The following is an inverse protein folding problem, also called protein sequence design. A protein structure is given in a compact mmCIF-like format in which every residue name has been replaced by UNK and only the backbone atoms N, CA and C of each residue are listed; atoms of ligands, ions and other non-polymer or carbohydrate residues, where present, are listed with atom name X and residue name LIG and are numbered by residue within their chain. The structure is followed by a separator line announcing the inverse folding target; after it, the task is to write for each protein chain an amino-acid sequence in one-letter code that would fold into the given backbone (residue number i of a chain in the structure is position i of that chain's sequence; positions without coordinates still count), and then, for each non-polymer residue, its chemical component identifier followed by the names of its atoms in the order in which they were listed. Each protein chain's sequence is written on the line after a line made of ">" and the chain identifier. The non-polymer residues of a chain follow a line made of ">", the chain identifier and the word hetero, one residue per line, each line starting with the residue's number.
data_IF_494110406436
#
_entry.id   IF_494110406436
#
_cell.length_a   1.000
_cell.length_b   1.000
_cell.length_c   1.000
_cell.angle_alpha   90.00
_cell.angle_beta   90.00
_cell.angle_gamma   90.00
#
_symmetry.space_group_name_H-M   'P 1'
#
loop_
_entity.id
_entity.type
_entity.pdbx_description
1 polymer ?
#
# COMPACT_ATOMS: atom_id res chain seq x y z
N UNK A 1 -6.17 0.53 -52.68
CA UNK A 1 -7.10 1.47 -51.65
C UNK A 1 -6.57 2.55 -51.10
N UNK A 2 -7.45 3.92 -50.69
CA UNK A 2 -7.06 4.67 -51.18
C UNK A 2 -6.51 5.46 -49.56
N UNK A 3 -5.52 6.47 -49.56
CA UNK A 3 -4.97 6.95 -48.51
C UNK A 3 -6.14 7.00 -47.43
N UNK A 4 -7.08 7.68 -47.45
CA UNK A 4 -8.36 8.11 -46.55
C UNK A 4 -8.46 6.48 -45.96
N UNK A 5 -8.74 5.74 -46.46
CA UNK A 5 -9.00 3.77 -46.61
C UNK A 5 -8.34 3.49 -45.08
N UNK A 6 -7.13 3.31 -45.69
CA UNK A 6 -5.68 3.33 -44.56
C UNK A 6 -4.93 4.30 -43.24
N UNK A 7 -5.49 4.96 -43.39
CA UNK A 7 -5.65 6.11 -42.44
C UNK A 7 -6.67 6.04 -41.47
N UNK A 8 -8.37 5.89 -41.85
CA UNK A 8 -9.53 5.80 -41.31
C UNK A 8 -8.89 4.28 -40.44
N UNK A 9 -8.41 3.21 -41.32
CA UNK A 9 -7.85 1.52 -40.65
C UNK A 9 -7.82 1.58 -39.32
N UNK A 10 -6.43 2.63 -39.84
CA UNK A 10 -5.04 2.44 -39.11
C UNK A 10 -5.92 3.11 -37.09
N UNK A 11 -6.65 4.28 -37.43
CA UNK A 11 -7.53 4.80 -36.43
C UNK A 11 -8.79 3.72 -35.89
N UNK A 12 -9.11 2.92 -36.57
CA UNK A 12 -10.27 2.26 -35.90
C UNK A 12 -9.70 0.66 -35.56
N UNK A 13 -8.47 0.48 -35.72
CA UNK A 13 -7.45 -0.53 -35.08
C UNK A 13 -7.17 0.34 -33.46
N UNK A 14 -6.89 1.17 -33.24
CA UNK A 14 -6.47 1.66 -32.05
C UNK A 14 -7.99 2.20 -31.08
N UNK A 15 -9.08 2.07 -31.58
CA UNK A 15 -10.39 2.48 -30.84
C UNK A 15 -11.02 1.19 -30.41
N UNK A 16 -11.82 1.24 -29.70
CA UNK A 16 -13.03 0.41 -28.81
C UNK A 16 -13.76 -0.17 -29.52
N UNK A 17 -14.29 -1.25 -30.22
CA UNK A 17 -15.23 -1.94 -30.84
C UNK A 17 -16.49 -1.03 -30.75
N UNK A 18 -16.73 -0.63 -29.21
CA UNK A 18 -18.10 0.06 -29.35
C UNK A 18 -18.25 1.63 -29.52
N UNK A 19 -17.46 2.08 -30.12
CA UNK A 19 -17.23 3.57 -30.74
C UNK A 19 -16.85 3.58 -32.18
N UNK A 20 -16.21 2.49 -32.26
CA UNK A 20 -15.61 2.18 -33.76
C UNK A 20 -16.29 3.14 -34.64
N UNK A 21 -16.79 2.14 -35.09
CA UNK A 21 -18.38 2.43 -36.26
C UNK A 21 -18.59 4.17 -36.21
N UNK A 22 -19.50 4.54 -35.64
CA UNK A 22 -19.41 5.67 -34.89
C UNK A 22 -18.54 7.28 -35.58
N UNK A 23 -17.14 6.66 -34.59
CA UNK A 23 -15.76 7.24 -34.84
C UNK A 23 -15.22 7.48 -36.46
N UNK A 24 -15.11 5.97 -36.69
CA UNK A 24 -15.38 5.80 -38.24
C UNK A 24 -15.75 6.79 -39.28
N UNK A 25 -17.10 6.94 -39.12
CA UNK A 25 -17.61 7.44 -39.76
C UNK A 25 -17.45 9.23 -39.95
N UNK A 26 -17.56 9.42 -38.62
CA UNK A 26 -17.68 10.92 -38.10
C UNK A 26 -15.94 11.45 -38.91
N UNK A 27 -14.76 10.87 -38.29
CA UNK A 27 -13.97 11.08 -39.28
C UNK A 27 -13.81 10.77 -40.43
N UNK A 28 -13.99 10.15 -41.13
CA UNK A 28 -14.41 9.95 -42.81
C UNK A 28 -14.86 11.27 -43.23
N UNK A 29 -16.47 11.70 -42.51
CA UNK A 29 -17.34 13.14 -42.84
C UNK A 29 -16.38 14.37 -42.70
N UNK A 30 -15.76 14.10 -41.30
CA UNK A 30 -14.55 15.67 -41.62
C UNK A 30 -13.60 15.77 -42.40
N UNK A 31 -12.90 14.37 -42.77
CA UNK A 31 -11.88 14.19 -43.90
C UNK A 31 -12.32 15.01 -44.95
N UNK A 32 -13.61 14.62 -45.40
CA UNK A 32 -14.85 14.69 -46.59
C UNK A 32 -14.62 16.27 -47.17
N UNK A 33 -14.74 16.45 -45.51
CA UNK A 33 -15.11 18.32 -45.19
C UNK A 33 -14.03 19.22 -45.93
N UNK A 34 -13.12 18.27 -44.94
CA UNK A 34 -11.60 19.53 -45.26
C UNK A 34 -10.82 19.20 -46.36
N UNK A 35 -11.53 18.59 -47.44
CA UNK A 35 -11.18 18.46 -48.76
C UNK A 35 -12.31 18.82 -49.79
N UNK A 36 -11.70 19.63 -50.70
CA UNK A 36 -12.57 20.72 -51.69
C UNK A 36 -13.38 19.06 -52.75
N UNK A 37 -14.40 19.89 -53.30
CA UNK A 37 -15.20 19.15 -54.27
C UNK A 37 -13.95 18.73 -55.64
N UNK A 38 -12.99 18.87 -55.63
CA UNK A 38 -11.62 18.50 -56.48
C UNK A 38 -10.16 18.80 -56.13
N UNK A 39 -10.09 17.41 -54.92
CA UNK A 39 -8.80 17.61 -54.56
C UNK A 39 -7.69 16.69 -55.07
N UNK A 40 -6.48 16.58 -54.99
CA UNK A 40 -6.04 15.88 -55.78
C UNK A 40 -4.91 15.42 -54.44
N UNK A 41 -3.80 14.15 -54.95
CA UNK A 41 -3.61 13.63 -53.71
C UNK A 41 -2.68 13.94 -52.56
N UNK A 42 -1.92 15.49 -53.01
CA UNK A 42 -1.13 16.12 -51.98
C UNK A 42 -2.31 16.89 -50.97
N UNK A 43 -3.31 17.42 -51.62
CA UNK A 43 -4.31 17.40 -50.98
C UNK A 43 -5.00 16.74 -49.48
N UNK A 44 -4.80 15.58 -50.05
CA UNK A 44 -5.40 14.06 -49.34
C UNK A 44 -4.23 14.34 -48.10
N UNK A 45 -2.89 14.11 -48.49
CA UNK A 45 -1.78 14.11 -47.86
C UNK A 45 -1.30 15.17 -47.18
N UNK A 46 -1.60 16.39 -47.12
CA UNK A 46 -1.91 17.76 -46.54
C UNK A 46 -3.22 17.31 -44.83
N UNK A 47 -3.90 17.25 -45.52
CA UNK A 47 -4.97 17.29 -44.48
C UNK A 47 -4.68 15.92 -43.80
N UNK A 48 -4.25 14.39 -43.99
CA UNK A 48 -3.91 13.82 -43.39
C UNK A 48 -2.50 14.02 -42.61
N UNK A 49 -1.25 14.65 -42.68
CA UNK A 49 -0.57 15.20 -42.00
C UNK A 49 -1.16 16.10 -40.61
N UNK A 50 -2.21 17.33 -40.84
CA UNK A 50 -2.36 17.61 -40.02
C UNK A 50 -3.34 17.04 -39.25
N UNK A 51 -4.00 15.89 -39.69
CA UNK A 51 -4.53 15.63 -38.25
C UNK A 51 -3.53 14.50 -38.09
N UNK A 52 -2.21 14.38 -38.48
CA UNK A 52 -1.23 13.51 -37.39
C UNK A 52 -1.11 12.29 -37.10
N UNK A 53 -1.01 11.30 -36.33
CA UNK A 53 -0.44 10.15 -36.17
C UNK A 53 -1.66 9.64 -35.78
N UNK A 54 -2.36 7.86 -36.21
CA UNK A 54 -3.70 7.89 -36.03
C UNK A 54 -3.94 7.36 -34.81
N UNK A 55 -2.77 6.96 -34.20
CA UNK A 55 -2.80 6.69 -32.47
C UNK A 55 -3.39 7.59 -31.44
N UNK A 56 -2.39 9.23 -32.03
CA UNK A 56 -2.94 10.34 -31.21
C UNK A 56 -4.15 10.26 -31.12
N UNK A 57 -4.57 10.58 -32.64
CA UNK A 57 -5.66 10.95 -33.09
C UNK A 57 -7.19 9.97 -32.24
N UNK A 58 -6.72 8.88 -32.31
CA UNK A 58 -7.84 7.72 -31.97
C UNK A 58 -7.64 7.94 -30.30
N UNK A 59 -7.13 8.42 -29.54
CA UNK A 59 -6.49 8.87 -28.18
C UNK A 59 -7.36 10.22 -27.98
N UNK A 60 -7.92 10.61 -28.87
CA UNK A 60 -8.55 12.30 -28.26
C UNK A 60 -9.75 11.47 -28.41
N UNK A 61 -10.49 10.59 -29.44
CA UNK A 61 -11.71 10.21 -29.85
C UNK A 61 -11.66 9.05 -28.61
N UNK A 62 -10.93 8.48 -28.33
CA UNK A 62 -11.07 7.77 -26.52
C UNK A 62 -11.74 8.28 -25.52
N UNK A 63 -12.66 8.05 -24.82
CA UNK A 63 -13.33 8.76 -23.64
C UNK A 63 -12.91 7.85 -22.59
N UNK A 64 -12.28 6.77 -22.92
CA UNK A 64 -11.39 6.18 -21.59
C UNK A 64 -9.68 5.79 -21.89
N UNK A 65 -8.79 7.03 -21.77
CA UNK A 65 -7.60 7.01 -21.99
C UNK A 65 -6.94 5.68 -21.11
N UNK A 66 -5.96 5.22 -21.91
CA UNK A 66 -5.68 3.78 -21.72
C UNK A 66 -4.40 4.02 -21.11
N UNK A 67 -4.79 4.52 -19.53
CA UNK A 67 -3.51 4.42 -18.74
C UNK A 67 -4.06 3.51 -17.72
N UNK A 68 -2.66 2.26 -17.14
CA UNK A 68 -3.03 1.95 -15.61
C UNK A 68 -3.40 3.53 -14.58
N UNK A 69 -2.56 3.83 -14.35
CA UNK A 69 -2.48 5.18 -13.76
C UNK A 69 -2.49 6.73 -14.51
N UNK A 70 -3.77 7.06 -14.22
CA UNK A 70 -3.80 8.29 -15.61
C UNK A 70 -2.68 9.59 -15.31
N UNK A 71 -2.49 10.43 -15.58
CA UNK A 71 -1.88 11.78 -15.28
C UNK A 71 -2.33 12.84 -14.80
N UNK A 72 -3.86 12.38 -13.82
CA UNK A 72 -4.56 13.34 -12.62
C UNK A 72 -3.81 12.71 -11.42
N UNK A 73 -3.49 11.51 -11.43
CA UNK A 73 -3.06 10.68 -9.99
C UNK A 73 -1.96 10.16 -10.14
N UNK A 74 -0.94 10.21 -11.30
CA UNK A 74 0.57 10.16 -11.45
C UNK A 74 1.74 10.47 -10.14
N UNK A 75 1.64 11.83 -10.13
CA UNK A 75 2.05 12.77 -9.37
C UNK A 75 2.00 12.25 -7.90
N UNK A 76 0.78 12.43 -7.54
CA UNK A 76 0.49 11.56 -6.33
C UNK A 76 0.45 10.21 -5.71
N UNK A 77 0.77 9.06 -7.18
CA UNK A 77 0.96 8.25 -7.21
C UNK A 77 2.31 7.59 -6.93
N UNK A 78 3.59 8.55 -7.65
CA UNK A 78 5.07 8.85 -7.17
C UNK A 78 5.61 9.43 -6.02
N UNK A 79 5.00 9.97 -5.90
CA UNK A 79 5.42 10.68 -4.22
C UNK A 79 5.17 9.58 -3.31
N UNK A 80 3.85 8.50 -3.43
CA UNK A 80 3.63 7.90 -2.11
C UNK A 80 4.64 6.46 -2.34
N UNK A 81 4.72 6.04 -3.78
CA UNK A 81 5.52 5.02 -4.10
C UNK A 81 7.24 5.11 -3.22
N UNK A 82 7.55 6.63 -3.88
CA UNK A 82 8.66 6.82 -2.92
C UNK A 82 8.87 6.13 -1.86
N UNK A 83 7.72 6.78 -0.95
CA UNK A 83 8.10 7.22 0.44
C UNK A 83 7.71 5.30 1.04
N UNK A 84 6.73 4.57 0.19
CA UNK A 84 6.77 3.03 0.82
C UNK A 84 7.95 2.53 0.21
N UNK A 85 8.71 2.51 -0.85
CA UNK A 85 9.73 1.70 -1.38
C UNK A 85 10.81 1.89 -0.50
N UNK A 86 10.93 3.44 0.07
CA UNK A 86 12.49 3.93 0.40
C UNK A 86 12.16 3.23 1.82
N UNK A 87 11.15 3.04 2.99
CA UNK A 87 10.43 2.26 3.97
C UNK A 87 10.68 0.84 4.09
N UNK A 88 10.29 0.23 2.73
CA UNK A 88 10.52 -1.28 2.84
C UNK A 88 11.97 -1.69 2.34
N UNK A 89 13.01 -0.88 1.23
CA UNK A 89 14.06 -0.70 1.38
C UNK A 89 14.93 -1.24 3.08
N UNK A 90 14.39 -0.08 3.74
CA UNK A 90 15.11 0.43 5.06
C UNK A 90 14.77 -1.09 6.02
N UNK A 91 13.58 -1.30 6.02
CA UNK A 91 12.38 -2.25 7.25
C UNK A 91 13.11 -3.95 6.61
N UNK A 92 13.05 -4.07 5.17
CA UNK A 92 13.48 -5.80 4.66
C UNK A 92 15.20 -5.82 4.74
N UNK A 93 15.90 -5.18 4.53
CA UNK A 93 17.32 -4.70 4.62
C UNK A 93 18.00 -5.30 6.23
N UNK A 94 17.39 -4.01 7.15
CA UNK A 94 17.36 -4.43 8.75
C UNK A 94 17.04 -5.88 9.15
N UNK A 95 15.48 -6.48 8.47
CA UNK A 95 15.35 -8.13 8.80
C UNK A 95 16.11 -8.89 8.63
N UNK A 96 16.72 -8.81 7.35
CA UNK A 96 17.34 -10.00 6.62
C UNK A 96 18.74 -9.70 7.03
N UNK A 97 19.23 -8.27 7.19
CA UNK A 97 20.80 -8.68 8.15
C UNK A 97 20.38 -8.74 9.42
N UNK A 98 19.73 -8.43 10.39
CA UNK A 98 19.72 -9.69 11.81
C UNK A 98 19.34 -11.12 11.68
N UNK A 99 18.70 -11.73 10.32
CA UNK A 99 18.26 -12.97 10.12
C UNK A 99 20.04 -13.39 9.80
N UNK A 100 20.19 -12.94 8.81
CA UNK A 100 21.53 -13.39 8.62
C UNK A 100 22.62 -13.57 9.66
N UNK A 101 22.94 -12.25 10.63
CA UNK A 101 23.83 -12.24 11.33
C UNK A 101 23.16 -13.64 12.71
N UNK A 102 22.43 -14.16 12.74
CA UNK A 102 21.69 -15.16 13.91
C UNK A 102 22.18 -16.30 12.98
N UNK A 103 21.40 -16.41 11.78
CA UNK A 103 21.93 -18.13 10.99
C UNK A 103 23.05 -18.00 10.67
N UNK A 104 24.11 -16.75 10.50
CA UNK A 104 25.03 -17.08 10.02
C UNK A 104 26.30 -17.32 10.84
N UNK A 105 26.13 -17.83 11.93
CA UNK A 105 27.25 -17.87 13.40
C UNK A 105 27.81 -19.21 12.96
N UNK A 106 29.54 -19.06 12.98
CA UNK A 106 29.90 -20.17 12.75
C UNK A 106 30.60 -20.48 11.21
N UNK A 107 29.91 -20.16 10.22
CA UNK A 107 30.61 -19.99 8.92
C UNK A 107 31.89 -19.81 8.54
N UNK A 108 32.63 -19.57 7.83
CA UNK A 108 33.87 -19.02 7.03
C UNK A 108 33.71 -17.56 7.01
N UNK A 109 34.44 -16.54 7.16
CA UNK A 109 34.32 -15.45 7.27
C UNK A 109 33.94 -15.03 5.37
N UNK A 110 34.64 -15.34 4.56
CA UNK A 110 34.36 -15.27 2.93
C UNK A 110 32.75 -15.42 3.29
N UNK A 111 32.14 -16.83 3.18
CA UNK A 111 30.98 -16.76 3.16
C UNK A 111 29.88 -16.31 4.41
N UNK A 112 30.30 -16.01 5.38
CA UNK A 112 29.66 -15.37 5.87
C UNK A 112 29.08 -13.78 5.51
N UNK A 113 29.99 -13.00 4.81
CA UNK A 113 29.74 -11.59 4.59
C UNK A 113 29.39 -11.76 2.98
N UNK A 114 29.85 -12.87 1.86
CA UNK A 114 28.90 -12.72 0.66
C UNK A 114 27.78 -12.98 1.16
N UNK A 115 26.96 -14.37 2.44
CA UNK A 115 25.43 -14.26 2.51
C UNK A 115 24.49 -13.12 2.80
N UNK A 116 25.69 -12.52 4.00
CA UNK A 116 24.56 -11.43 4.49
C UNK A 116 24.52 -10.46 3.47
N UNK A 117 25.59 -9.99 2.59
CA UNK A 117 25.33 -9.25 0.99
C UNK A 117 24.14 -9.60 0.61
N UNK A 118 24.15 -11.26 0.36
CA UNK A 118 23.08 -11.27 -1.00
C UNK A 118 22.02 -11.76 0.09
N UNK A 119 21.37 -11.85 0.88
CA UNK A 119 19.93 -11.81 1.73
C UNK A 119 19.67 -10.43 1.75
N UNK A 120 20.78 -9.86 2.63
CA UNK A 120 20.25 -7.98 2.51
C UNK A 120 19.89 -7.34 1.07
N UNK A 121 20.72 -7.69 0.14
CA UNK A 121 20.13 -7.50 -0.76
C UNK A 121 18.82 -7.98 -1.60
N UNK A 122 18.71 -9.45 -1.85
CA UNK A 122 17.46 -10.17 -1.97
C UNK A 122 16.33 -9.56 -1.27
N UNK A 123 16.85 -9.25 0.43
CA UNK A 123 15.33 -8.84 1.07
C UNK A 123 14.97 -7.21 0.72
N UNK A 124 15.86 -6.40 0.77
CA UNK A 124 16.05 -5.30 -0.01
C UNK A 124 14.81 -5.13 -1.47
N UNK A 125 15.07 -6.35 -2.13
CA UNK A 125 14.52 -6.03 -3.32
C UNK A 125 13.28 -6.79 -3.68
N UNK A 126 12.83 -7.83 -2.62
CA UNK A 126 11.40 -8.76 -2.15
C UNK A 126 10.78 -7.49 -1.62
N UNK A 127 11.65 -6.51 -0.69
CA UNK A 127 10.51 -5.53 -0.13
C UNK A 127 9.86 -4.62 -1.09
N UNK A 128 11.02 -3.92 -1.96
CA UNK A 128 10.79 -3.16 -2.56
C UNK A 128 9.54 -3.50 -3.99
N UNK A 129 9.45 -4.40 -4.15
CA UNK A 129 8.54 -5.12 -5.54
C UNK A 129 7.23 -5.52 -4.17
N UNK A 130 6.96 -6.32 -3.88
CA UNK A 130 5.91 -6.10 -2.42
C UNK A 130 5.52 -4.48 -2.04
N UNK A 131 6.05 -3.61 -1.90
CA UNK A 131 5.59 -2.57 -1.79
C UNK A 131 5.12 -1.68 -2.72
N UNK A 132 6.10 -1.54 -3.74
CA UNK A 132 5.73 -1.08 -5.02
C UNK A 132 3.99 -1.81 -5.70
N UNK A 133 3.99 -2.94 -5.78
CA UNK A 133 2.90 -4.35 -6.12
C UNK A 133 1.69 -3.34 -5.40
N UNK A 134 2.02 -3.51 -3.90
CA UNK A 134 0.56 -2.89 -2.94
C UNK A 134 -0.25 -1.38 -3.26
N UNK A 135 1.20 -0.54 -3.04
CA UNK A 135 1.25 1.01 -3.95
C UNK A 135 0.39 1.29 -5.23
N UNK A 136 0.65 0.48 -5.76
CA UNK A 136 0.10 0.40 -7.28
C UNK A 136 -1.14 -0.13 -7.59
N UNK A 137 -1.75 -1.29 -6.69
CA UNK A 137 -2.56 -1.85 -7.21
C UNK A 137 -3.79 -0.74 -6.20
N UNK A 138 -3.66 -0.38 -4.92
CA UNK A 138 -4.17 0.77 -4.87
C UNK A 138 -4.29 1.97 -5.28
N UNK A 139 -3.48 2.77 -6.10
CA UNK A 139 -3.78 3.34 -7.23
C UNK A 139 -4.97 3.19 -8.54
N UNK A 140 -4.59 1.55 -8.63
CA UNK A 140 -5.73 1.12 -9.75
C UNK A 140 -6.88 1.20 -9.46
N UNK A 141 -7.12 0.34 -8.55
CA UNK A 141 -8.54 0.85 -7.20
C UNK A 141 -9.29 1.89 -6.97
N UNK A 142 -8.36 3.13 -6.74
CA UNK A 142 -8.89 4.35 -6.62
C UNK A 142 -9.35 5.04 -8.03
N UNK A 143 -8.57 4.57 -9.00
CA UNK A 143 -8.74 5.45 -10.41
C UNK A 143 -9.57 4.80 -11.11
N UNK A 144 -9.95 3.19 -10.63
CA UNK A 144 -10.99 2.47 -11.43
C UNK A 144 -12.40 2.91 -10.40
N UNK A 145 -12.46 2.83 -9.38
CA UNK A 145 -13.63 3.41 -8.17
C UNK A 145 -14.25 5.30 -8.79
N UNK A 146 -13.19 5.66 -9.88
CA UNK A 146 -14.08 7.29 -10.36
C UNK A 146 -13.49 7.93 -9.53
N UNK A 147 -13.03 7.69 -8.52
CA UNK A 147 -12.69 8.82 -8.05
C UNK A 147 -11.76 9.79 -8.52
N UNK A 148 -12.13 11.65 -8.44
CA UNK A 148 -11.14 12.61 -8.77
C UNK A 148 -10.13 12.95 -7.57
N UNK A 149 -8.90 13.34 -8.33
CA UNK A 149 -7.83 13.83 -7.72
C UNK A 149 -8.11 14.88 -6.77
N UNK A 150 -8.67 14.75 -5.82
CA UNK A 150 -8.82 16.15 -5.38
C UNK A 150 -9.93 16.09 -4.26
N UNK A 151 -10.86 15.84 -4.90
CA UNK A 151 -12.39 15.32 -4.73
C UNK A 151 -12.74 13.48 -4.64
N UNK A 152 -12.94 12.77 -3.43
CA UNK A 152 -13.13 11.92 -2.81
C UNK A 152 -14.45 11.72 -2.61
N UNK A 153 -15.11 10.71 -4.16
CA UNK A 153 -16.48 10.84 -3.98
C UNK A 153 -16.90 9.66 -3.23
N UNK A 154 -16.95 9.48 -1.82
CA UNK A 154 -17.51 8.53 -1.02
C UNK A 154 -18.79 8.95 -1.08
N UNK A 155 -19.86 9.79 -1.46
CA UNK A 155 -21.03 9.92 -2.08
C UNK A 155 -20.95 10.71 -3.45
N UNK A 156 -21.53 10.18 -4.60
CA UNK A 156 -21.77 10.97 -5.61
C UNK A 156 -22.24 12.24 -5.61
N UNK A 157 -21.68 13.39 -6.32
CA UNK A 157 -22.07 14.58 -7.22
C UNK A 157 -21.39 14.78 -7.97
N UNK A 158 -21.54 15.34 -9.01
CA UNK A 158 -20.92 15.82 -10.29
C UNK A 158 -19.89 17.02 -9.99
N UNK A 159 -19.37 17.75 -10.12
CA UNK A 159 -18.04 18.36 -9.61
C UNK A 159 -19.10 19.84 -9.60
N UNK A 160 -19.34 20.40 -8.59
CA UNK A 160 -19.90 22.10 -8.43
C UNK A 160 -18.65 22.89 -7.76
N UNK A 161 -18.77 23.93 -7.98
CA UNK A 161 -18.04 24.90 -7.57
C UNK A 161 -17.93 25.67 -6.25
N UNK A 162 -19.62 24.97 -5.35
CA UNK A 162 -19.62 24.61 -4.31
C UNK A 162 -18.52 23.46 -3.83
N UNK A 163 -18.45 22.72 -4.09
CA UNK A 163 -17.21 21.74 -3.99
C UNK A 163 -16.02 22.18 -3.38
N UNK A 164 -15.81 23.57 -3.71
CA UNK A 164 -14.21 23.91 -3.31
C UNK A 164 -14.30 23.98 -2.23
N UNK A 165 -13.11 23.40 -1.83
CA UNK A 165 -12.74 23.09 -0.50
C UNK A 165 -12.25 24.86 0.38
N UNK A 166 -12.86 24.92 1.41
CA UNK A 166 -12.91 26.20 2.22
C UNK A 166 -11.63 26.54 2.29
N UNK A 167 -11.51 27.83 2.67
CA UNK A 167 -10.30 28.30 2.97
C UNK A 167 -9.84 27.84 4.12
N UNK A 168 -9.03 26.79 5.03
CA UNK A 168 -9.16 26.69 6.10
C UNK A 168 -8.95 27.66 6.96
N UNK A 169 -9.48 28.42 8.19
CA UNK A 169 -9.23 29.37 8.85
C UNK A 169 -9.09 28.39 10.33
N UNK A 170 -8.52 26.90 10.35
CA UNK A 170 -7.21 27.06 11.25
C UNK A 170 -6.36 26.01 10.73
N UNK A 171 -5.41 25.88 10.68
CA UNK A 171 -4.42 24.80 10.21
C UNK A 171 -4.51 23.48 10.82
N UNK A 172 -5.00 23.37 11.91
CA UNK A 172 -5.54 22.20 13.06
C UNK A 172 -5.58 21.22 12.65
N UNK A 173 -6.79 20.91 11.75
CA UNK A 173 -7.23 20.03 10.69
C UNK A 173 -6.08 18.93 10.02
N UNK A 174 -4.84 19.67 9.72
CA UNK A 174 -3.61 19.23 8.45
C UNK A 174 -3.52 17.62 9.49
N UNK A 175 -3.12 16.66 8.58
CA UNK A 175 -2.44 15.99 8.68
C UNK A 175 -0.67 16.15 8.79
N UNK A 176 -0.20 15.49 10.12
CA UNK A 176 0.67 15.24 10.58
C UNK A 176 1.74 14.42 9.67
N UNK A 177 2.80 14.57 8.93
CA UNK A 177 3.37 14.22 8.21
C UNK A 177 4.46 13.07 9.15
N UNK A 178 4.99 13.62 9.66
CA UNK A 178 5.56 12.27 11.06
C UNK A 178 4.84 11.31 11.44
N UNK A 179 3.59 11.67 12.03
CA UNK A 179 2.91 10.69 12.49
C UNK A 179 2.11 9.59 11.97
N UNK A 180 2.05 10.02 9.93
CA UNK A 180 1.47 8.97 9.12
C UNK A 180 2.77 8.37 8.73
N UNK A 181 3.94 8.90 8.44
CA UNK A 181 5.07 8.41 8.14
C UNK A 181 5.43 7.50 9.43
N UNK A 182 5.52 7.60 10.04
CA UNK A 182 5.85 6.97 11.74
C UNK A 182 4.71 5.68 11.35
N UNK A 183 3.81 5.22 10.88
CA UNK A 183 2.25 4.89 11.52
C UNK A 183 2.93 3.83 10.12
N UNK A 184 3.23 4.23 9.11
CA UNK A 184 3.31 3.20 8.35
C UNK A 184 4.43 2.65 8.37
N UNK A 185 6.19 2.87 8.71
CA UNK A 185 7.17 2.53 8.80
C UNK A 185 6.64 1.40 10.17
N UNK A 186 5.68 1.46 11.19
CA UNK A 186 4.89 0.62 12.24
C UNK A 186 4.50 -0.54 11.30
N UNK A 187 3.43 -0.05 10.71
CA UNK A 187 2.96 -1.41 9.73
C UNK A 187 3.51 -2.10 9.06
N UNK A 188 4.68 -1.43 8.37
CA UNK A 188 5.44 -2.27 7.12
C UNK A 188 6.29 -3.19 8.06
N UNK A 189 6.89 -2.68 8.99
CA UNK A 189 7.84 -3.63 10.10
C UNK A 189 7.26 -4.53 10.97
N UNK A 190 6.22 -4.20 11.31
CA UNK A 190 5.25 -5.26 12.04
C UNK A 190 5.07 -6.41 11.13
N UNK A 191 4.27 -6.00 10.44
CA UNK A 191 3.74 -6.77 9.03
C UNK A 191 4.86 -7.83 8.67
N UNK A 192 6.03 -6.87 8.05
CA UNK A 192 7.20 -7.73 7.67
C UNK A 192 7.82 -8.42 8.21
N UNK A 193 7.75 -8.54 9.77
CA UNK A 193 8.09 -9.12 10.71
C UNK A 193 7.37 -10.53 11.15
N UNK A 194 6.08 -9.97 11.18
CA UNK A 194 5.51 -11.28 11.87
C UNK A 194 5.35 -12.41 10.27
N UNK A 195 5.00 -11.61 8.81
CA UNK A 195 4.64 -12.55 7.88
C UNK A 195 6.31 -13.18 7.45
N UNK A 196 7.74 -12.71 7.11
CA UNK A 196 8.61 -12.95 6.44
C UNK A 196 9.88 -13.69 7.35
N UNK A 197 9.89 -13.18 8.79
CA UNK A 197 10.12 -13.73 9.38
C UNK A 197 10.14 -13.86 10.79
N UNK A 198 9.34 -14.49 11.43
CA UNK A 198 8.29 -14.54 12.77
C UNK A 198 9.54 -15.30 14.20
N UNK A 199 10.03 -16.08 13.40
CA UNK A 199 11.34 -16.32 13.97
C UNK A 199 12.56 -15.73 15.02
N UNK A 200 12.36 -14.11 14.56
CA UNK A 200 13.17 -13.66 14.79
C UNK A 200 12.88 -12.84 16.13
N UNK A 201 11.63 -13.15 16.68
CA UNK A 201 10.94 -12.46 17.58
C UNK A 201 10.94 -14.10 18.73
N UNK A 202 12.14 -14.03 18.90
CA UNK A 202 12.75 -15.37 19.86
C UNK A 202 13.40 -15.23 20.82
N UNK A 203 13.20 -16.23 21.84
CA UNK A 203 14.51 -16.14 23.13
C UNK A 203 16.18 -16.55 22.18
N UNK A 204 17.31 -15.98 22.19
CA UNK A 204 18.29 -16.47 21.88
C UNK A 204 19.39 -16.86 23.33
N UNK A 205 19.05 -17.95 23.33
CA UNK A 205 20.18 -18.95 24.50
C UNK A 205 21.51 -20.01 23.74
N UNK A 206 22.39 -19.21 24.45
CA UNK A 206 23.53 -20.15 23.72
C UNK A 206 24.07 -20.94 24.90
N UNK A 207 23.86 -22.24 24.09
CA UNK A 207 24.33 -23.55 25.19
C UNK A 207 25.67 -23.84 25.11
N UNK A 208 26.10 -24.65 26.51
CA UNK A 208 27.70 -24.76 27.33
C UNK A 208 28.56 -25.15 25.78
N UNK A 209 27.84 -25.82 24.62
CA UNK A 209 28.51 -26.02 22.77
C UNK A 209 28.55 -25.04 22.07
N UNK A 210 28.40 -23.70 23.21
CA UNK A 210 28.65 -22.12 21.67
C UNK A 210 27.80 -22.26 21.12
N UNK A 211 25.96 -23.39 20.51
CA UNK A 211 25.31 -23.43 19.88
C UNK A 211 24.11 -22.35 20.56
N UNK A 212 23.81 -21.66 19.23
CA UNK A 212 22.60 -20.70 19.45
C UNK A 212 21.33 -21.64 19.89
N UNK A 213 20.94 -21.79 20.41
CA UNK A 213 19.35 -22.36 20.81
C UNK A 213 18.06 -21.09 20.43
N UNK A 214 17.55 -20.98 19.41
CA UNK A 214 16.47 -20.31 19.56
C UNK A 214 15.21 -20.49 19.72
N UNK A 215 14.49 -19.86 20.70
CA UNK A 215 13.08 -20.37 20.80
C UNK A 215 12.27 -19.09 20.33
N UNK A 216 11.48 -19.52 19.39
CA UNK A 216 10.42 -18.52 18.46
C UNK A 216 8.95 -18.04 19.93
N UNK A 217 8.77 -16.86 19.88
CA UNK A 217 7.89 -16.65 21.08
C UNK A 217 6.40 -17.13 20.46
N UNK A 218 5.87 -17.33 18.88
CA UNK A 218 5.09 -17.81 18.28
C UNK A 218 5.45 -19.20 17.72
N UNK A 219 4.22 -19.96 17.83
CA UNK A 219 4.35 -21.34 17.22
C UNK A 219 3.83 -20.51 15.63
N UNK A 220 4.35 -21.72 14.54
CA UNK A 220 4.38 -20.82 13.09
C UNK A 220 3.39 -21.32 12.65
N UNK A 221 3.20 -22.69 12.80
CA UNK A 221 1.53 -23.45 11.94
C UNK A 221 0.42 -22.14 12.58
N UNK A 222 0.09 -22.07 13.96
CA UNK A 222 -0.85 -21.11 14.64
C UNK A 222 -0.88 -20.22 13.82
N UNK A 223 0.46 -19.03 13.78
CA UNK A 223 0.48 -17.61 13.39
C UNK A 223 0.01 -17.81 11.79
N UNK A 224 0.22 -18.83 11.04
CA UNK A 224 -0.44 -18.61 9.15
C UNK A 224 -1.78 -18.49 9.35
N UNK A 225 -2.50 -18.86 10.56
CA UNK A 225 -3.95 -18.43 10.30
C UNK A 225 -4.34 -17.64 10.52
N UNK A 226 -3.53 -16.58 11.12
CA UNK A 226 -3.86 -15.42 11.70
C UNK A 226 -2.94 -14.34 10.61
N UNK A 227 -2.43 -14.50 9.89
CA UNK A 227 -1.11 -13.66 8.27
C UNK A 227 -2.33 -13.29 7.65
N UNK A 228 -2.95 -14.13 7.36
CA UNK A 228 -4.10 -13.33 6.27
C UNK A 228 -5.35 -12.02 6.57
N UNK A 229 -5.43 -12.05 7.92
CA UNK A 229 -5.97 -11.02 8.58
C UNK A 229 -4.89 -9.76 9.10
N UNK A 230 -3.56 -10.34 8.96
CA UNK A 230 -2.76 -9.21 9.43
C UNK A 230 -2.41 -8.65 8.35
N UNK A 231 -1.92 -9.34 6.77
CA UNK A 231 -2.39 -8.89 5.54
C UNK A 231 -3.54 -7.77 5.11
N UNK A 232 -4.69 -7.99 5.25
CA UNK A 232 -6.12 -7.70 4.75
C UNK A 232 -5.81 -5.93 5.57
N UNK A 233 -5.64 -6.31 7.35
CA UNK A 233 -5.26 -5.01 7.56
C UNK A 233 -4.67 -3.64 7.35
N UNK A 234 -3.04 -4.30 7.02
CA UNK A 234 -1.99 -3.92 6.72
C UNK A 234 -2.53 -3.14 5.24
N UNK A 235 -3.19 -3.34 4.24
CA UNK A 235 -3.43 -3.16 2.83
C UNK A 235 -4.57 -2.46 3.02
N UNK A 236 -5.51 -2.95 4.16
CA UNK A 236 -6.84 -1.34 4.08
C UNK A 236 -6.02 -0.18 5.12
N UNK A 237 -4.70 -0.29 5.97
CA UNK A 237 -4.39 0.94 6.58
C UNK A 237 -3.23 1.47 5.46
N UNK A 238 -2.89 0.86 4.54
CA UNK A 238 -2.21 1.63 3.31
C UNK A 238 -3.02 2.06 2.60
N UNK A 239 -4.05 1.87 2.38
CA UNK A 239 -5.32 2.65 1.86
C UNK A 239 -6.08 3.78 2.53
N UNK A 240 -5.77 3.56 3.99
CA UNK A 240 -6.16 4.94 4.20
C UNK A 240 -4.74 5.63 4.59
N UNK A 241 -3.84 5.58 4.33
CA UNK A 241 -2.86 6.37 4.28
C UNK A 241 -2.82 7.18 2.54
N UNK A 242 -3.07 6.22 1.79
CA UNK A 242 -3.61 7.16 0.71
C UNK A 242 -3.65 8.02 0.37
N UNK A 243 -5.51 7.64 1.27
CA UNK A 243 -6.13 8.41 1.26
C UNK A 243 -6.10 9.86 1.82
N UNK A 244 -5.53 9.73 3.48
CA UNK A 244 -4.53 10.79 4.33
C UNK A 244 -3.28 11.45 3.57
N UNK A 245 -2.81 11.53 2.75
CA UNK A 245 -1.82 11.92 1.35
C UNK A 245 -2.67 12.62 0.49
N UNK A 246 -3.60 12.10 -0.17
CA UNK A 246 -4.30 12.63 -1.25
C UNK A 246 -4.98 13.76 -0.44
N UNK A 247 -5.71 13.63 0.38
CA UNK A 247 -6.32 15.00 0.92
C UNK A 247 -5.70 15.19 1.55
N UNK A 248 -4.97 15.13 2.68
CA UNK A 248 -3.96 16.05 3.45
C UNK A 248 -4.76 16.70 4.88
N UNK A 249 -6.31 16.41 4.29
CA UNK A 249 -6.90 17.13 5.40
C UNK A 249 -7.78 15.88 6.20
N UNK A 250 -8.69 15.64 7.80
CA UNK A 250 -9.44 15.10 7.74
C UNK A 250 -10.52 15.20 7.20
N UNK A 251 -11.68 14.27 6.64
CA UNK A 251 -12.84 14.08 6.29
C UNK A 251 -13.87 13.40 7.36
N UNK A 252 -14.64 13.31 7.28
CA UNK A 252 -15.70 12.25 8.32
C UNK A 252 -15.74 10.81 7.92
N UNK A 253 -15.76 10.85 5.99
CA UNK A 253 -15.26 9.51 6.02
C UNK A 253 -13.93 8.97 6.33
N UNK A 254 -12.84 9.26 5.94
CA UNK A 254 -11.64 8.98 6.81
C UNK A 254 -11.28 8.84 8.06
N UNK A 255 -12.34 9.37 8.98
CA UNK A 255 -12.38 9.49 10.35
C UNK A 255 -13.08 8.13 10.63
N UNK A 256 -14.09 7.70 9.80
CA UNK A 256 -14.84 6.82 10.45
C UNK A 256 -14.05 5.69 9.93
N UNK A 257 -13.61 5.17 8.57
CA UNK A 257 -12.47 4.20 7.90
C UNK A 257 -11.58 3.78 8.77
N UNK A 258 -10.61 4.78 10.02
CA UNK A 258 -9.96 5.24 10.89
C UNK A 258 -10.33 4.36 12.17
N UNK A 259 -11.30 4.79 12.54
CA UNK A 259 -11.83 4.41 13.64
C UNK A 259 -11.95 2.66 13.62
N UNK A 260 -13.04 2.60 12.11
CA UNK A 260 -13.37 0.70 11.66
C UNK A 260 -11.89 0.13 11.71
N UNK A 261 -10.72 0.61 11.43
CA UNK A 261 -9.79 0.22 11.64
C UNK A 261 -9.05 -0.39 12.64
N UNK A 262 -9.36 0.63 13.61
CA UNK A 262 -8.65 0.85 14.89
C UNK A 262 -9.54 -0.44 16.05
N UNK A 263 -10.77 -0.74 15.30
CA UNK A 263 -11.19 -1.83 16.06
C UNK A 263 -11.14 -2.70 15.76
N UNK A 264 -11.10 -3.19 14.20
CA UNK A 264 -10.85 -4.10 13.62
C UNK A 264 -9.44 -5.03 14.19
N UNK A 265 -8.70 -4.15 14.19
CA UNK A 265 -7.05 -4.11 14.62
C UNK A 265 -7.30 -4.21 16.04
N UNK A 266 -7.60 -3.73 17.27
CA UNK A 266 -7.98 -4.11 18.70
C UNK A 266 -8.66 -5.69 18.53
N UNK A 267 -9.65 -6.07 17.75
CA UNK A 267 -10.23 -7.51 18.17
C UNK A 267 -9.43 -8.39 17.28
N UNK A 268 -7.92 -8.21 16.36
CA UNK A 268 -7.66 -8.97 16.04
C UNK A 268 -6.64 -9.48 17.05
N UNK A 269 -5.88 -8.48 17.77
CA UNK A 269 -5.19 -8.66 18.39
C UNK A 269 -5.58 -8.75 19.71
N UNK A 270 -6.66 -8.89 20.06
CA UNK A 270 -7.36 -9.63 21.87
C UNK A 270 -7.19 -11.08 20.89
N UNK A 271 -7.86 -11.43 19.86
CA UNK A 271 -7.64 -13.13 19.53
C UNK A 271 -6.42 -13.70 19.31
N UNK A 272 -5.64 -13.05 18.68
CA UNK A 272 -4.22 -13.30 18.51
C UNK A 272 -3.64 -13.72 20.40
N UNK A 273 -3.76 -12.65 21.08
CA UNK A 273 -2.76 -12.68 22.24
C UNK A 273 -3.98 -13.77 23.29
N UNK A 274 -4.99 -14.06 23.34
CA UNK A 274 -6.01 -14.85 24.29
C UNK A 274 -5.18 -15.96 23.50
N UNK A 275 -5.14 -16.59 22.47
CA UNK A 275 -4.63 -17.84 21.84
C UNK A 275 -3.93 -18.50 22.67
N UNK A 276 -4.06 -19.60 23.22
CA UNK A 276 -2.86 -20.09 23.89
C UNK A 276 -2.15 -21.03 22.98
N UNK A 277 -2.86 -21.32 22.18
CA UNK A 277 -1.97 -22.17 20.92
C UNK A 277 -0.96 -21.34 20.41
N UNK A 278 -1.00 -19.74 19.82
CA UNK A 278 -0.62 -19.22 19.58
C UNK A 278 1.16 -18.81 19.80
N UNK A 279 1.00 -18.85 21.18
CA UNK A 279 2.42 -19.17 22.22
C UNK A 279 3.12 -20.40 22.05
N UNK A 280 4.56 -20.33 21.85
CA UNK A 280 5.08 -21.63 22.12
C UNK A 280 5.64 -22.11 23.22
N UNK A 281 5.10 -22.88 23.54
CA UNK A 281 5.22 -23.52 25.12
C UNK A 281 6.50 -23.60 25.18
N UNK A 282 7.44 -23.83 24.55
CA UNK A 282 8.85 -23.88 24.98
C UNK A 282 9.44 -22.75 25.21
N UNK A 283 8.76 -21.39 24.74
CA UNK A 283 9.39 -20.24 24.96
C UNK A 283 9.36 -19.66 26.29
N UNK A 284 8.05 -20.45 27.34
CA UNK A 284 8.29 -20.37 28.63
C UNK A 284 8.97 -20.72 29.06
N UNK A 285 9.63 -21.83 29.33
CA UNK A 285 10.43 -22.82 30.07
C UNK A 285 12.02 -22.44 29.28
N UNK A 286 12.27 -21.73 28.62
CA UNK A 286 13.03 -20.98 28.07
C UNK A 286 13.48 -19.46 28.43
N UNK A 287 12.16 -18.99 28.82
CA UNK A 287 12.25 -17.75 30.09
C UNK A 287 12.88 -17.74 31.16
N UNK A 288 11.97 -19.17 31.73
CA UNK A 288 12.18 -19.02 32.75
C UNK A 288 13.84 -19.76 33.14
N UNK A 289 14.27 -20.77 32.50
CA UNK A 289 15.66 -20.42 32.67
C UNK A 289 16.72 -19.41 32.74
N UNK A 290 15.98 -18.54 31.64
CA UNK A 290 16.58 -17.12 31.10
C UNK A 290 16.51 -16.42 32.39
N UNK A 291 15.79 -15.87 33.37
CA UNK A 291 15.30 -15.36 34.66
C UNK A 291 15.70 -16.10 35.75
N UNK A 292 15.84 -17.38 35.84
CA UNK A 292 15.84 -18.31 36.67
C UNK A 292 14.69 -18.57 37.92
N UNK A 293 13.88 -17.71 37.61
CA UNK A 293 11.99 -18.04 38.20
C UNK A 293 11.66 -19.03 38.09
N UNK A 294 10.28 -19.49 38.69
CA UNK A 294 9.59 -20.60 38.60
C UNK A 294 8.29 -20.44 37.07
N UNK A 295 7.83 -21.38 36.32
CA UNK A 295 7.39 -21.32 35.61
C UNK A 295 6.06 -20.63 36.11
N UNK A 296 5.55 -21.32 37.30
CA UNK A 296 4.37 -20.56 37.62
C UNK A 296 4.26 -19.21 37.66
N UNK A 297 5.49 -18.63 38.40
CA UNK A 297 5.57 -17.22 38.12
C UNK A 297 5.34 -16.79 37.33
N UNK A 298 6.21 -17.17 36.02
CA UNK A 298 6.12 -16.44 34.51
C UNK A 298 4.87 -16.27 33.92
N UNK A 299 4.21 -17.48 34.18
CA UNK A 299 2.65 -17.38 33.61
C UNK A 299 1.80 -17.04 33.95
N UNK A 300 1.58 -16.73 35.54
CA UNK A 300 0.99 -15.51 36.02
C UNK A 300 1.55 -14.35 35.66
N UNK A 301 2.95 -13.92 35.67
CA UNK A 301 3.42 -12.91 35.36
C UNK A 301 3.02 -12.07 33.22
N UNK A 302 3.15 -13.41 32.49
CA UNK A 302 2.67 -13.29 30.86
C UNK A 302 1.45 -12.92 31.14
N UNK A 303 0.51 -13.75 31.91
CA UNK A 303 -1.00 -12.91 31.92
C UNK A 303 -1.60 -11.67 32.40
N UNK A 304 -0.78 -11.65 33.29
CA UNK A 304 -0.85 -9.89 34.17
C UNK A 304 -0.22 -9.23 32.56
N UNK A 305 0.51 -9.46 31.73
CA UNK A 305 1.24 -8.73 31.15
C UNK A 305 0.37 -8.68 30.11
N UNK A 306 -0.37 -9.48 29.63
CA UNK A 306 -1.32 -9.26 28.58
C UNK A 306 -2.71 -8.74 28.66
N UNK A 307 -3.23 -8.36 30.14
CA UNK A 307 -4.33 -7.70 30.01
C UNK A 307 -3.75 -6.26 30.13
N UNK A 308 -2.69 -6.24 30.81
CA UNK A 308 -2.32 -4.60 30.78
C UNK A 308 -1.89 -4.17 29.53
N UNK A 309 -1.13 -5.10 28.53
CA UNK A 309 -1.39 -5.06 27.35
C UNK A 309 -2.35 -4.25 26.85
N UNK A 310 -3.22 -5.17 26.62
CA UNK A 310 -4.40 -5.29 26.14
C UNK A 310 -5.30 -3.98 26.18
N UNK A 311 -5.42 -3.76 27.93
CA UNK A 311 -6.08 -2.62 28.46
C UNK A 311 -5.24 -1.05 27.69
N UNK A 312 -4.09 -1.07 27.21
CA UNK A 312 -3.77 0.10 27.32
C UNK A 312 -3.36 0.44 25.68
N UNK A 313 -3.41 -1.05 25.16
CA UNK A 313 -3.74 -1.03 23.12
C UNK A 313 -5.02 -0.36 23.41
N UNK A 314 -6.34 -1.10 23.53
CA UNK A 314 -7.66 -0.49 23.45
C UNK A 314 -7.74 1.08 24.07
N UNK A 315 -6.63 1.83 24.87
CA UNK A 315 -6.89 3.04 25.74
C UNK A 315 -6.04 3.30 24.70
N UNK A 316 -5.02 3.36 23.97
CA UNK A 316 -4.43 4.09 22.58
C UNK A 316 -5.63 4.46 21.40
N UNK A 317 -5.92 3.39 21.08
CA UNK A 317 -6.65 3.36 19.98
C UNK A 317 -7.98 3.98 19.81
N UNK A 318 -8.77 3.92 21.33
CA UNK A 318 -9.95 4.84 21.67
C UNK A 318 -9.57 6.36 21.74
N UNK A 319 -8.49 6.54 22.36
CA UNK A 319 -7.86 7.97 22.43
C UNK A 319 -7.52 8.53 21.10
N UNK A 320 -6.77 7.74 20.34
CA UNK A 320 -6.61 8.10 18.78
C UNK A 320 -8.18 8.63 18.38
N UNK A 321 -9.13 7.24 18.02
CA UNK A 321 -9.93 7.56 17.33
C UNK A 321 -11.03 9.20 17.81
N UNK A 322 -10.94 9.11 19.33
CA UNK A 322 -11.33 10.60 19.80
C UNK A 322 -11.00 11.42 19.75
N UNK A 323 -9.56 11.66 19.63
CA UNK A 323 -9.05 12.96 19.16
C UNK A 323 -9.48 13.39 17.96
N UNK A 324 -8.87 12.45 16.95
CA UNK A 324 -9.03 13.14 15.71
C UNK A 324 -10.82 13.70 15.63
N UNK A 325 -11.45 12.22 16.49
CA UNK A 325 -13.39 12.84 15.86
C UNK A 325 -13.68 14.47 17.12
N UNK A 326 -13.00 14.84 17.78
CA UNK A 326 -13.23 16.17 18.45
C UNK A 326 -12.39 17.27 17.93
N UNK A 327 -11.75 16.92 17.36
CA UNK A 327 -10.51 17.74 16.19
C UNK A 327 -11.48 18.36 15.46
N UNK A 328 -12.08 17.23 14.51
CA UNK A 328 -13.15 16.97 13.31
C UNK A 328 -14.50 18.44 13.82
N UNK A 329 -14.90 17.66 15.11
CA UNK A 329 -16.24 18.89 15.42
C UNK A 329 -15.63 20.26 15.83
N UNK A 330 -15.01 20.48 16.30
CA UNK A 330 -14.25 21.90 16.74
C UNK A 330 -13.47 22.57 15.88
N UNK A 331 -12.94 22.01 14.39
CA UNK A 331 -12.43 22.93 13.84
C UNK A 331 -13.29 22.72 12.07
N UNK A 332 -14.17 22.00 12.32
CA UNK A 332 -15.30 22.34 11.03
C UNK A 332 -16.21 23.43 11.23
#
# INVERSE_FOLDING_TARGET
>A
MNLIDRYIYAVAECLPNNIRDDITKELRANIEYMLTNSYTEEDVYRVLEELGSPMNLANEYNPQKRYLIGPGYFNKYIGILKVVVGICIVVFASISMVDSIINRYGMDLIDRIVGIFTNVLTGALVGTMQGAFWVTLIFIILERSGVEPGYLPAFSSEWTPDLLPEIPLNNNLKISRGETIFSILSTITFTALLYFQPQLIAIYIRDKNNTLNITSLFDINRLEIYIVFILILAVFQLGIFVWKYITKRWTMPLIILNALYNILMCILLIIMLFDNQLFNINFISAFSNLVNGSIEAITVWLDRARWIFVTFFIGITTWDSIRIFYKFKVYK
#
